data_IF_108233996729
#
_entry.id   IF_108233996729
#
_cell.length_a   1.000
_cell.length_b   1.000
_cell.length_c   1.000
_cell.angle_alpha   90.00
_cell.angle_beta   90.00
_cell.angle_gamma   90.00
#
_symmetry.space_group_name_H-M   'P 1'
#
loop_
_entity.id
_entity.type
_entity.pdbx_description
1 polymer ?
#
# COMPACT_ATOMS: atom_id res chain seq x y z
N UNK A 1 -1.28 13.72 22.07
CA UNK A 1 -0.24 13.42 21.74
C UNK A 1 -0.02 14.26 20.54
N UNK A 2 1.16 14.85 20.32
CA UNK A 2 1.44 15.17 18.81
C UNK A 2 2.05 14.02 18.18
N UNK A 3 1.75 14.30 16.82
CA UNK A 3 2.43 13.37 15.84
C UNK A 3 3.93 13.88 15.93
N UNK A 4 4.75 12.33 15.43
CA UNK A 4 5.99 12.37 15.55
C UNK A 4 6.73 12.31 14.39
N UNK A 5 5.80 11.44 13.45
CA UNK A 5 6.27 10.76 12.35
C UNK A 5 5.32 10.39 11.13
N UNK A 6 5.09 10.59 9.82
CA UNK A 6 3.91 10.22 9.04
C UNK A 6 4.20 8.60 8.25
N UNK A 7 3.49 7.69 8.63
CA UNK A 7 4.00 6.12 7.42
C UNK A 7 2.45 6.42 6.09
N UNK A 8 3.51 5.74 5.16
CA UNK A 8 2.49 5.73 3.62
C UNK A 8 2.64 4.40 3.88
N UNK A 9 1.52 3.79 2.91
CA UNK A 9 1.35 3.25 2.03
C UNK A 9 2.06 3.87 0.39
N UNK A 10 2.03 2.87 -0.19
CA UNK A 10 2.47 3.04 -1.42
C UNK A 10 1.25 2.95 -3.05
N UNK A 11 0.86 1.61 -2.24
CA UNK A 11 -0.15 0.75 -3.98
C UNK A 11 -1.86 1.69 -3.69
N UNK A 12 -2.04 1.81 -4.75
CA UNK A 12 -3.42 2.98 -4.17
C UNK A 12 -3.59 4.12 -3.81
N UNK A 13 -2.32 4.29 -3.26
CA UNK A 13 -1.99 5.95 -2.29
C UNK A 13 -1.47 6.70 -3.16
N UNK A 14 0.00 6.64 -3.68
CA UNK A 14 0.95 6.78 -3.68
C UNK A 14 1.14 6.79 -5.22
N UNK A 15 1.01 5.91 -5.91
CA UNK A 15 0.91 5.42 -7.10
C UNK A 15 -0.83 4.44 -7.34
N UNK A 16 -0.79 5.11 -8.71
CA UNK A 16 -2.17 4.16 -9.38
C UNK A 16 -1.74 3.11 -10.32
N UNK A 17 -1.61 2.24 -9.32
CA UNK A 17 -0.75 1.16 -9.61
C UNK A 17 -1.82 -0.45 -9.36
N UNK A 18 -2.95 0.17 -8.96
CA UNK A 18 -3.97 -1.22 -8.95
C UNK A 18 -4.57 -1.45 -9.85
N UNK A 19 -4.69 -0.63 -10.95
CA UNK A 19 -5.45 -0.76 -12.45
C UNK A 19 -3.90 -1.74 -13.38
N UNK A 20 -2.46 -1.61 -12.64
CA UNK A 20 -1.59 -2.57 -13.38
C UNK A 20 -1.74 -3.69 -12.59
N UNK A 21 -1.57 -3.88 -11.33
CA UNK A 21 -1.66 -5.27 -10.46
C UNK A 21 -2.81 -5.93 -11.44
N UNK A 22 -4.05 -5.28 -11.91
CA UNK A 22 -5.11 -6.30 -12.24
C UNK A 22 -4.83 -6.61 -13.58
N UNK A 23 -4.03 -6.02 -14.86
CA UNK A 23 -3.70 -5.71 -16.04
C UNK A 23 -2.79 -7.00 -15.95
N UNK A 24 -1.55 -7.20 -14.90
CA UNK A 24 -1.07 -8.06 -14.96
C UNK A 24 -1.59 -9.82 -14.05
N UNK A 25 -2.54 -9.55 -13.03
CA UNK A 25 -3.44 -10.70 -13.39
C UNK A 25 -3.89 -11.28 -14.37
N UNK A 26 -4.63 -10.51 -14.67
CA UNK A 26 -5.38 -11.09 -16.35
C UNK A 26 -4.23 -11.66 -17.16
N UNK A 27 -3.75 -10.99 -17.62
CA UNK A 27 -2.55 -11.66 -18.08
C UNK A 27 -1.68 -12.87 -18.01
N UNK A 28 -1.20 -12.86 -16.58
CA UNK A 28 -0.82 -13.87 -16.14
C UNK A 28 -1.93 -15.34 -15.28
N UNK A 29 -2.53 -15.36 -15.07
CA UNK A 29 -3.65 -16.33 -14.71
C UNK A 29 -4.47 -16.26 -15.93
N UNK A 30 -4.75 -15.40 -16.53
CA UNK A 30 -5.14 -15.81 -17.61
C UNK A 30 -4.68 -16.58 -18.76
N UNK A 31 -2.90 -16.43 -18.69
CA UNK A 31 -2.60 -17.74 -19.71
C UNK A 31 -2.58 -18.73 -18.89
N UNK A 32 -2.44 -19.04 -17.79
CA UNK A 32 -2.77 -20.36 -16.80
C UNK A 32 -3.93 -20.80 -17.01
N UNK A 33 -5.01 -20.52 -17.67
CA UNK A 33 -6.48 -20.71 -18.08
C UNK A 33 -7.55 -20.48 -16.94
N UNK A 34 -7.08 -19.79 -15.94
CA UNK A 34 -7.75 -19.19 -14.51
C UNK A 34 -8.96 -18.00 -14.98
N UNK A 35 -10.53 -18.82 -15.23
CA UNK A 35 -11.59 -17.59 -15.84
C UNK A 35 -11.64 -16.50 -14.73
N UNK A 36 -10.98 -15.11 -14.90
CA UNK A 36 -11.08 -14.40 -14.00
C UNK A 36 -12.48 -13.24 -14.32
N UNK A 37 -12.95 -12.97 -13.38
CA UNK A 37 -13.77 -12.05 -13.42
C UNK A 37 -13.70 -10.63 -12.72
N UNK A 38 -13.83 -9.72 -13.29
CA UNK A 38 -13.47 -8.31 -12.13
C UNK A 38 -13.88 -8.30 -10.75
N UNK A 39 -15.21 -8.95 -10.40
CA UNK A 39 -15.22 -9.16 -9.46
C UNK A 39 -14.21 -9.99 -8.32
N UNK A 40 -13.94 -10.85 -8.84
CA UNK A 40 -12.98 -11.99 -8.33
C UNK A 40 -11.40 -11.09 -7.36
N UNK A 41 -11.19 -9.88 -8.51
CA UNK A 41 -9.67 -8.99 -8.52
C UNK A 41 -9.65 -8.54 -7.17
N UNK A 42 -11.14 -7.95 -6.77
CA UNK A 42 -11.65 -6.98 -5.81
C UNK A 42 -11.05 -8.00 -4.26
N UNK A 43 -11.69 -9.19 -4.32
CA UNK A 43 -10.70 -10.28 -2.94
C UNK A 43 -9.85 -10.43 -2.85
N UNK A 44 -8.45 -9.96 -3.13
CA UNK A 44 -7.24 -9.94 -3.10
C UNK A 44 -6.91 -8.74 -3.01
N UNK A 45 -7.57 -7.86 -3.29
CA UNK A 45 -6.71 -5.81 -3.37
C UNK A 45 -5.85 -5.75 -1.35
N UNK A 46 -5.11 -5.59 -1.59
CA UNK A 46 -3.64 -5.48 -0.41
C UNK A 46 -3.53 -6.92 0.35
N UNK A 47 -3.56 -7.80 -0.51
CA UNK A 47 -3.15 -9.00 -0.12
C UNK A 47 -1.97 -9.37 -0.59
N UNK A 48 -1.38 -10.36 0.27
CA UNK A 48 0.26 -10.69 0.07
C UNK A 48 0.13 -11.36 -1.52
N UNK A 49 1.10 -11.30 -2.72
CA UNK A 49 1.06 -11.57 -4.11
C UNK A 49 1.20 -13.21 -3.97
N UNK A 50 1.73 -14.03 -2.51
CA UNK A 50 1.89 -14.92 -2.76
C UNK A 50 0.77 -15.73 -2.68
N UNK A 51 -0.51 -15.23 -1.34
CA UNK A 51 -1.57 -15.91 -1.25
C UNK A 51 -2.49 -15.93 -2.40
N UNK A 52 -2.75 -14.71 -3.04
CA UNK A 52 -2.99 -14.60 -4.41
C UNK A 52 -3.15 -15.65 -5.14
N UNK A 53 -1.49 -16.11 -5.78
CA UNK A 53 -1.27 -16.97 -6.32
C UNK A 53 -1.74 -18.59 -5.60
N UNK A 54 -1.68 -18.25 -4.71
CA UNK A 54 -2.07 -19.70 -3.72
C UNK A 54 -3.80 -19.68 -3.97
N UNK A 55 -4.30 -18.92 -3.55
CA UNK A 55 -5.81 -18.69 -4.14
C UNK A 55 -6.34 -18.94 -4.70
N UNK A 56 -5.68 -18.36 -6.07
CA UNK A 56 -6.16 -18.68 -7.58
C UNK A 56 -5.55 -20.16 -8.07
N UNK A 57 -4.74 -21.10 -7.61
CA UNK A 57 -4.19 -22.20 -7.32
C UNK A 57 -5.24 -23.35 -6.64
N UNK A 58 -5.74 -22.79 -5.93
CA UNK A 58 -6.43 -23.77 -5.10
C UNK A 58 -7.17 -23.91 -5.48
N UNK A 59 -8.41 -22.86 -6.39
CA UNK A 59 -9.80 -22.77 -7.24
C UNK A 59 -9.41 -23.60 -8.87
N UNK A 60 -8.57 -22.91 -9.13
CA UNK A 60 -7.94 -23.28 -10.72
C UNK A 60 -6.47 -23.88 -10.85
N UNK A 61 -6.50 -25.26 -10.49
CA UNK A 61 -5.04 -25.64 -10.39
C UNK A 61 -4.57 -25.75 -11.73
N UNK A 62 -2.77 -25.49 -12.15
CA UNK A 62 -2.10 -25.28 -13.47
C UNK A 62 -1.05 -26.65 -12.84
N UNK A 63 -0.75 -27.18 -14.20
CA UNK A 63 0.74 -27.86 -14.16
C UNK A 63 2.00 -27.43 -13.66
N UNK A 64 2.45 -26.07 -14.68
CA UNK A 64 3.20 -25.34 -14.47
C UNK A 64 3.05 -23.90 -15.11
N UNK A 65 3.55 -23.47 -14.52
CA UNK A 65 4.95 -23.09 -13.59
C UNK A 65 4.64 -23.23 -12.11
N UNK A 66 5.57 -23.32 -11.20
CA UNK A 66 5.28 -23.34 -9.94
C UNK A 66 4.97 -22.16 -9.33
N UNK A 67 3.78 -22.30 -8.21
CA UNK A 67 3.39 -20.99 -7.24
C UNK A 67 4.44 -19.90 -7.49
N UNK A 68 5.68 -19.99 -7.06
CA UNK A 68 6.76 -19.08 -6.96
C UNK A 68 6.92 -18.08 -7.99
N UNK A 69 7.29 -19.09 -9.03
CA UNK A 69 7.21 -18.67 -10.48
C UNK A 69 6.37 -17.76 -11.03
N UNK A 70 4.77 -18.12 -10.68
CA UNK A 70 3.89 -17.22 -11.32
C UNK A 70 4.07 -16.22 -10.37
N UNK A 71 4.34 -16.20 -8.72
CA UNK A 71 4.86 -14.32 -8.17
C UNK A 71 5.82 -13.83 -8.76
N UNK A 72 6.78 -14.67 -8.86
CA UNK A 72 7.97 -13.31 -9.70
C UNK A 72 7.29 -12.99 -10.97
N UNK A 73 6.70 -14.05 -12.08
CA UNK A 73 5.82 -13.13 -13.30
C UNK A 73 5.28 -11.92 -12.52
N UNK A 74 3.97 -11.93 -11.63
CA UNK A 74 3.58 -11.40 -11.24
C UNK A 74 4.13 -9.77 -11.36
N UNK A 75 5.31 -9.96 -10.13
CA UNK A 75 5.86 -9.14 -9.51
C UNK A 75 6.96 -8.43 -10.60
N UNK A 76 7.35 -8.86 -11.81
CA UNK A 76 8.30 -8.44 -12.64
C UNK A 76 7.45 -7.42 -13.85
N UNK A 77 6.57 -8.49 -14.02
CA UNK A 77 5.10 -7.87 -14.80
C UNK A 77 4.89 -6.58 -14.42
N UNK A 78 4.10 -6.46 -13.29
CA UNK A 78 3.53 -4.98 -12.38
C UNK A 78 4.81 -4.17 -12.51
N UNK A 79 6.11 -4.53 -12.05
CA UNK A 79 7.12 -3.71 -12.23
C UNK A 79 7.62 -2.78 -13.79
N UNK A 80 7.68 -4.09 -14.31
CA UNK A 80 7.63 -3.38 -16.02
C UNK A 80 5.96 -2.45 -16.38
N UNK A 81 5.05 -2.88 -16.07
CA UNK A 81 3.56 -1.58 -16.37
C UNK A 81 3.91 -0.51 -15.79
N UNK A 82 4.76 -0.33 -13.82
CA UNK A 82 4.85 0.78 -13.44
C UNK A 82 5.79 1.61 -14.00
N UNK A 83 7.07 0.75 -14.47
CA UNK A 83 8.00 1.71 -15.51
C UNK A 83 7.20 2.58 -16.56
N UNK A 84 6.32 1.76 -17.55
CA UNK A 84 5.91 2.11 -19.03
C UNK A 84 4.38 2.75 -18.91
N UNK A 85 3.73 2.80 -18.11
CA UNK A 85 2.28 3.15 -17.64
C UNK A 85 1.93 3.89 -16.30
N UNK A 86 2.87 3.48 -15.45
CA UNK A 86 2.44 4.09 -14.14
C UNK A 86 2.82 5.60 -13.80
N UNK A 87 1.73 5.90 -12.93
CA UNK A 87 1.39 7.85 -12.90
C UNK A 87 1.30 7.27 -10.88
N UNK A 88 1.82 8.63 -10.66
CA UNK A 88 1.59 9.37 -9.36
C UNK A 88 0.10 9.31 -9.06
N UNK A 89 -0.48 9.18 -8.19
CA UNK A 89 -1.84 9.50 -7.65
C UNK A 89 -1.69 11.32 -7.59
N UNK A 90 -2.96 11.60 -7.90
CA UNK A 90 -3.06 13.29 -7.48
C UNK A 90 -2.85 14.00 -6.25
N UNK A 91 -1.93 14.58 -5.81
CA UNK A 91 -1.59 15.36 -4.67
C UNK A 91 -0.29 14.51 -3.63
N UNK A 92 0.40 13.38 -4.04
CA UNK A 92 0.96 12.36 -3.84
C UNK A 92 2.52 13.11 -3.34
N UNK A 93 2.91 13.55 -4.29
CA UNK A 93 4.36 14.65 -3.76
C UNK A 93 3.71 15.48 -2.69
N UNK A 94 3.02 16.33 -2.80
CA UNK A 94 2.12 17.55 -1.59
C UNK A 94 2.31 16.54 -0.77
N UNK A 95 1.58 15.31 -0.66
CA UNK A 95 1.20 14.83 0.79
C UNK A 95 2.50 14.74 1.42
N UNK A 96 3.35 14.04 0.42
CA UNK A 96 4.62 13.73 1.13
C UNK A 96 5.80 14.57 1.25
N UNK A 97 5.50 16.33 0.50
CA UNK A 97 6.08 17.25 0.84
C UNK A 97 5.36 18.07 2.40
N UNK A 98 4.27 17.48 2.49
CA UNK A 98 3.86 18.53 3.64
C UNK A 98 3.61 17.58 5.51
N UNK A 99 4.10 16.01 4.62
CA UNK A 99 4.51 15.48 5.88
C UNK A 99 6.21 15.43 6.42
N UNK A 100 7.17 15.48 5.34
CA UNK A 100 8.42 15.73 5.15
C UNK A 100 9.05 17.07 6.37
N UNK A 101 7.91 18.17 5.99
CA UNK A 101 8.44 19.56 6.36
C UNK A 101 8.33 19.55 7.96
N UNK A 102 7.31 18.52 8.41
CA UNK A 102 6.38 18.39 10.06
C UNK A 102 7.40 16.92 10.69
N UNK A 103 7.87 16.44 10.09
CA UNK A 103 8.53 14.68 10.86
C UNK A 103 9.25 13.84 10.06
N UNK A 104 10.20 12.96 10.60
CA UNK A 104 10.59 12.14 9.67
C UNK A 104 9.51 11.12 8.76
N UNK A 105 9.41 10.49 7.60
CA UNK A 105 8.69 9.95 7.05
C UNK A 105 8.92 8.60 6.54
N UNK A 106 8.35 7.37 6.45
CA UNK A 106 8.80 6.26 5.99
C UNK A 106 7.36 5.74 5.28
N UNK A 107 7.99 4.84 4.20
CA UNK A 107 6.82 3.49 3.74
C UNK A 107 6.74 2.40 4.73
N UNK A 108 5.38 2.10 4.25
CA UNK A 108 4.92 0.15 4.83
C UNK A 108 3.86 0.22 3.83
N UNK A 109 4.17 -0.67 3.03
CA UNK A 109 3.77 -1.57 2.24
C UNK A 109 3.22 -3.01 2.36
N UNK A 110 2.30 -3.40 1.69
CA UNK A 110 2.10 -5.25 1.74
C UNK A 110 2.92 -5.97 0.35
N UNK A 111 3.92 -4.85 -0.64
CA UNK A 111 4.30 -5.09 -1.50
C UNK A 111 5.68 -5.64 -1.20
N UNK A 112 6.40 -6.32 -2.00
CA UNK A 112 7.96 -7.46 -1.71
C UNK A 112 8.59 -5.92 -2.08
N UNK A 113 9.99 -5.94 -0.63
CA UNK A 113 10.72 -4.90 -0.93
C UNK A 113 11.37 -4.54 -2.54
N UNK A 114 11.60 -5.51 -3.08
CA UNK A 114 12.31 -5.04 -4.37
C UNK A 114 11.18 -4.54 -5.34
N UNK A 115 10.65 -5.27 -5.37
CA UNK A 115 9.08 -4.45 -6.37
C UNK A 115 9.37 -2.60 -5.79
N UNK A 116 8.89 -2.42 -4.39
CA UNK A 116 9.14 -1.33 -3.79
C UNK A 116 10.02 -0.36 -4.16
N UNK A 117 11.49 -0.72 -4.21
CA UNK A 117 12.19 0.04 -4.59
C UNK A 117 12.35 0.45 -5.96
N UNK A 118 11.81 -0.68 -7.39
CA UNK A 118 12.02 -0.15 -8.05
C UNK A 118 10.84 0.48 -8.86
N UNK A 119 9.50 0.31 -8.14
CA UNK A 119 8.96 1.35 -8.06
C UNK A 119 9.88 3.28 -8.12
N UNK A 120 9.86 3.36 -6.73
CA UNK A 120 10.30 4.43 -6.25
C UNK A 120 11.15 5.14 -6.76
N UNK A 121 12.28 4.18 -7.52
CA UNK A 121 13.42 4.54 -7.78
C UNK A 121 12.93 5.33 -9.15
N UNK A 122 11.83 4.60 -9.71
CA UNK A 122 11.32 5.67 -11.16
C UNK A 122 10.50 6.39 -11.22
N UNK A 123 10.15 7.12 -9.50
CA UNK A 123 9.02 8.09 -9.61
C UNK A 123 10.74 8.88 -8.95
N UNK A 124 11.60 8.59 -9.34
CA UNK A 124 12.81 9.09 -8.00
C UNK A 124 12.38 9.91 -6.39
N UNK A 125 11.49 9.11 -5.74
CA UNK A 125 10.72 9.00 -4.60
C UNK A 125 11.66 8.25 -3.60
N UNK A 126 12.09 7.32 -3.41
CA UNK A 126 13.33 6.55 -2.84
C UNK A 126 14.27 7.23 -2.00
N UNK A 127 14.44 7.88 -2.25
CA UNK A 127 15.48 8.99 -1.04
C UNK A 127 14.43 10.61 -0.04
N UNK A 128 13.46 10.10 -0.59
CA UNK A 128 12.17 10.88 0.50
C UNK A 128 11.88 10.19 1.64
N UNK A 129 12.08 8.94 2.05
CA UNK A 129 11.40 8.25 2.80
C UNK A 129 12.71 8.18 3.67
N UNK A 130 12.62 8.01 5.35
CA UNK A 130 13.81 8.10 6.05
C UNK A 130 13.89 6.41 5.87
N UNK A 131 13.23 5.79 6.00
CA UNK A 131 13.10 4.32 5.91
C UNK A 131 11.63 3.55 4.79
N UNK A 132 12.28 2.56 4.04
CA UNK A 132 10.87 1.47 3.14
C UNK A 132 11.13 0.66 4.21
N UNK A 133 9.76 0.06 4.76
CA UNK A 133 9.65 -1.47 4.80
C UNK A 133 8.74 -2.19 4.02
N UNK A 134 8.71 -3.48 4.19
CA UNK A 134 7.32 -4.14 3.19
C UNK A 134 6.73 -5.24 4.37
N UNK A 135 5.90 -5.94 4.06
CA UNK A 135 5.11 -6.36 5.67
C UNK A 135 5.36 -8.03 4.57
N UNK A 136 6.48 -8.13 3.59
CA UNK A 136 6.78 -9.62 2.92
C UNK A 136 7.87 -10.44 4.52
N UNK A 137 8.77 -9.25 5.37
CA UNK A 137 9.39 -9.67 6.36
C UNK A 137 8.88 -9.50 7.67
N UNK A 138 7.61 -9.23 7.98
CA UNK A 138 6.49 -9.91 8.21
C UNK A 138 6.04 -11.00 8.74
N UNK A 139 5.52 -11.39 9.98
CA UNK A 139 4.83 -12.70 10.37
C UNK A 139 3.39 -12.72 9.45
N UNK A 140 2.76 -11.90 9.17
CA UNK A 140 1.21 -11.47 8.77
C UNK A 140 1.51 -10.30 8.21
N UNK A 141 0.95 -10.32 6.77
CA UNK A 141 0.46 -8.75 6.55
C UNK A 141 -0.67 -8.28 6.69
N UNK A 142 -0.93 -6.85 6.26
CA UNK A 142 -2.33 -6.40 6.69
C UNK A 142 -3.35 -7.27 6.59
N UNK A 143 -4.74 -7.48 7.44
CA UNK A 143 -4.35 -6.03 8.71
C UNK A 143 -3.81 -5.94 9.90
N UNK A 144 -2.95 -7.45 9.96
CA UNK A 144 -1.91 -7.05 10.86
C UNK A 144 -0.81 -5.87 11.29
N UNK A 145 -1.09 -5.70 12.57
CA UNK A 145 -0.10 -4.21 12.62
C UNK A 145 1.32 -3.76 11.96
N UNK A 146 2.02 -5.37 11.73
CA UNK A 146 3.61 -5.57 11.73
C UNK A 146 4.60 -5.04 11.11
N UNK A 147 3.81 -4.39 9.74
CA UNK A 147 4.87 -3.48 8.99
C UNK A 147 4.71 -2.04 10.13
N UNK A 148 3.77 -1.64 10.08
CA UNK A 148 3.70 -0.16 10.66
C UNK A 148 4.31 0.06 11.97
N UNK A 149 4.18 -0.84 13.15
CA UNK A 149 4.53 -1.21 14.23
C UNK A 149 6.61 -1.21 14.35
N UNK A 150 6.79 -1.36 12.73
CA UNK A 150 8.50 -1.81 12.33
C UNK A 150 8.90 -0.66 11.72
N UNK A 151 7.98 0.08 11.31
CA UNK A 151 8.07 1.26 10.43
C UNK A 151 8.80 2.57 11.23
N UNK A 152 7.75 2.45 12.75
CA UNK A 152 7.70 3.59 13.20
C UNK A 152 9.18 3.43 14.46
N UNK A 153 9.46 2.25 14.91
CA UNK A 153 10.48 1.34 15.30
C UNK A 153 11.87 2.10 14.39
N UNK A 154 11.62 1.70 13.41
CA UNK A 154 12.74 2.21 12.51
C UNK A 154 13.48 3.59 12.59
N UNK A 155 12.03 4.30 12.71
CA UNK A 155 12.24 5.75 13.03
C UNK A 155 12.39 6.40 14.24
N UNK A 156 12.44 5.23 15.45
CA UNK A 156 12.48 5.86 16.97
C UNK A 156 11.19 6.56 17.26
N UNK A 157 10.16 6.86 16.90
CA UNK A 157 8.67 7.28 16.91
C UNK A 157 7.53 6.42 17.97
N UNK A 158 7.35 6.19 19.11
CA UNK A 158 6.24 5.77 19.29
C UNK A 158 4.62 5.75 18.36
N UNK A 159 4.49 4.13 18.59
CA UNK A 159 3.37 4.03 17.31
C UNK A 159 2.14 5.11 17.77
N UNK A 160 1.86 5.35 18.78
CA UNK A 160 0.67 6.48 19.32
C UNK A 160 1.14 7.72 19.16
N UNK A 161 2.77 8.21 17.90
CA UNK A 161 2.92 9.38 17.71
C UNK A 161 3.10 9.17 16.15
N UNK A 162 2.55 8.76 15.83
CA UNK A 162 2.67 8.31 14.04
C UNK A 162 1.30 8.03 13.99
N UNK A 163 1.34 9.35 12.44
CA UNK A 163 -0.07 9.44 11.36
C UNK A 163 0.59 8.50 10.09
N UNK A 164 -0.19 7.62 9.46
CA UNK A 164 -0.73 6.64 8.58
C UNK A 164 -1.46 7.19 7.36
N UNK A 165 -0.89 7.17 6.85
CA UNK A 165 -1.66 7.60 5.18
C UNK A 165 -2.25 6.40 4.43
N UNK A 166 -3.50 5.76 4.16
CA UNK A 166 -3.75 5.00 3.90
C UNK A 166 -5.08 4.68 2.37
N UNK A 167 -4.90 4.09 1.56
CA UNK A 167 -6.29 3.72 0.79
C UNK A 167 -7.23 2.47 1.31
N UNK A 168 -6.54 1.58 1.95
CA UNK A 168 -7.42 -0.03 1.92
C UNK A 168 -7.75 -0.05 3.26
N UNK A 169 -8.93 -0.93 3.45
CA UNK A 169 -10.04 -1.35 5.12
C UNK A 169 -8.61 -2.03 5.29
N UNK A 170 -7.76 -2.86 5.15
CA UNK A 170 -6.84 -3.60 6.04
C UNK A 170 -5.67 -2.85 6.31
N UNK A 171 -4.98 -2.06 5.65
CA UNK A 171 -4.07 -1.08 6.09
C UNK A 171 -4.64 0.16 7.18
N UNK A 172 -6.24 0.37 7.06
CA UNK A 172 -6.56 1.29 8.26
C UNK A 172 -6.80 0.83 9.50
N UNK A 173 -7.21 -0.79 9.03
CA UNK A 173 -7.23 -2.03 10.43
C UNK A 173 -6.01 -1.61 11.22
N UNK A 174 -4.94 -2.13 10.03
CA UNK A 174 -3.44 -2.29 10.64
C UNK A 174 -3.25 -1.29 11.53
N UNK A 175 -3.16 0.06 11.38
CA UNK A 175 -2.93 1.24 11.71
C UNK A 175 -3.28 1.47 12.87
N UNK A 176 -4.69 1.35 13.42
CA UNK A 176 -5.39 1.52 14.37
C UNK A 176 -5.18 0.06 14.95
N UNK A 177 -4.81 -0.98 14.97
CA UNK A 177 -4.03 -1.94 16.06
C UNK A 177 -3.11 -1.56 16.44
N UNK A 178 -1.83 -0.85 15.33
CA UNK A 178 -0.71 -0.55 15.88
C UNK A 178 -0.93 0.75 16.93
N UNK A 179 -2.46 1.53 17.07
CA UNK A 179 -2.19 2.56 17.82
C UNK A 179 -2.15 4.00 17.51
N UNK A 180 -1.88 3.49 15.59
CA UNK A 180 -1.75 5.15 15.00
C UNK A 180 -3.20 5.61 14.53
N UNK A 181 -2.78 7.02 14.58
CA UNK A 181 -3.59 7.77 13.55
C UNK A 181 -3.39 7.56 12.28
N UNK A 182 -4.62 7.68 11.66
CA UNK A 182 -5.36 6.90 10.24
C UNK A 182 -6.18 8.10 9.35
N UNK A 183 -5.19 9.06 8.41
CA UNK A 183 -5.90 9.28 7.27
C UNK A 183 -5.98 8.23 6.09
N UNK A 184 -7.38 8.05 5.76
CA UNK A 184 -7.65 6.94 4.69
C UNK A 184 -8.44 7.91 3.68
N UNK A 185 -7.71 7.21 2.48
CA UNK A 185 -7.97 8.32 0.97
C UNK A 185 -8.92 6.53 -0.23
N UNK A 186 -9.49 6.15 0.45
CA UNK A 186 -10.33 4.99 -0.60
C UNK A 186 -10.48 5.52 -1.82
N UNK A 187 -10.83 4.53 -2.66
CA UNK A 187 -11.23 4.71 -4.34
C UNK A 187 -12.50 5.11 -3.51
N UNK A 188 -13.18 5.67 -4.81
CA UNK A 188 -14.34 5.80 -4.85
C UNK A 188 -15.51 4.70 -4.68
N UNK A 189 -14.56 3.37 -5.13
CA UNK A 189 -15.91 2.17 -4.92
C UNK A 189 -16.03 1.84 -3.66
N UNK A 190 -14.24 1.65 -2.75
CA UNK A 190 -14.27 1.29 -1.88
C UNK A 190 -14.77 2.13 -0.96
N UNK A 191 -15.13 3.39 -0.82
CA UNK A 191 -15.60 4.18 0.21
C UNK A 191 -16.47 4.26 0.88
N UNK A 192 -17.60 3.05 0.68
CA UNK A 192 -18.74 2.56 1.49
C UNK A 192 -18.24 1.83 2.17
N UNK A 193 -16.75 1.62 2.69
CA UNK A 193 -16.61 0.36 3.40
C UNK A 193 -16.41 0.67 5.01
N UNK A 194 -17.38 -0.08 5.88
CA UNK A 194 -17.02 -0.13 7.60
C UNK A 194 -16.07 0.63 7.59
N UNK A 195 -14.83 -0.03 7.17
CA UNK A 195 -13.57 -0.34 8.25
C UNK A 195 -13.14 1.63 8.05
N UNK A 196 -13.43 1.98 6.97
CA UNK A 196 -13.06 3.57 7.23
C UNK A 196 -13.48 4.57 8.05
N UNK A 197 -14.47 4.03 8.39
CA UNK A 197 -15.14 4.61 9.72
C UNK A 197 -14.03 4.57 11.19
N UNK A 198 -13.31 3.54 10.92
CA UNK A 198 -11.93 3.38 12.18
C UNK A 198 -11.00 5.25 11.94
N UNK A 199 -10.89 5.56 10.72
CA UNK A 199 -9.54 6.49 10.32
C UNK A 199 -9.97 7.76 10.87
N UNK A 200 -9.02 8.15 11.52
CA UNK A 200 -9.63 9.94 12.17
C UNK A 200 -9.78 11.16 11.10
N UNK A 201 -9.41 10.55 9.86
CA UNK A 201 -9.83 11.82 8.59
C UNK A 201 -10.12 10.78 7.10
N UNK A 202 -11.11 11.23 6.37
CA UNK A 202 -11.20 10.59 5.16
C UNK A 202 -11.44 11.50 4.19
N UNK A 203 -10.41 11.18 3.09
CA UNK A 203 -9.89 12.13 2.08
C UNK A 203 -10.91 11.57 0.33
N UNK A 204 -11.42 12.26 -0.24
CA UNK A 204 -11.55 11.85 -1.51
C UNK A 204 -10.26 11.62 -2.53
N UNK A 205 -9.05 12.69 -2.62
CA UNK A 205 -7.71 12.19 -2.93
C UNK A 205 -6.77 13.05 -2.04
N UNK A 206 -4.98 12.43 -1.66
CA UNK A 206 -4.21 13.48 -1.57
C UNK A 206 -4.21 14.67 -1.64
N UNK A 207 -5.28 15.53 -2.73
CA UNK A 207 -4.75 17.24 -2.79
C UNK A 207 -5.54 17.36 -1.88
N UNK A 208 -6.95 17.23 -1.17
CA UNK A 208 -7.42 17.66 -0.09
C UNK A 208 -6.79 17.23 1.24
N UNK A 209 -5.49 16.79 1.02
CA UNK A 209 -4.81 16.77 2.59
C UNK A 209 -4.56 18.24 3.00
N UNK A 210 -4.66 18.93 4.21
CA UNK A 210 -4.45 20.56 4.49
C UNK A 210 -3.52 20.72 5.24
N UNK A 211 -3.32 21.64 4.91
CA UNK A 211 -1.43 22.22 5.94
C UNK A 211 -2.25 22.70 7.44
N UNK A 212 -3.56 22.73 7.46
CA UNK A 212 -4.40 23.16 8.49
C UNK A 212 -4.36 22.33 9.63
N UNK A 213 -4.87 20.94 8.81
CA UNK A 213 -5.15 19.89 9.68
C UNK A 213 -4.15 19.42 10.40
N UNK A 214 -2.88 18.99 9.35
CA UNK A 214 -1.81 18.33 9.52
C UNK A 214 -1.08 19.33 11.28
N UNK A 215 -1.37 20.77 10.74
CA UNK A 215 -0.89 21.29 11.95
C UNK A 215 -1.28 21.32 13.08
N UNK A 216 -2.52 20.93 13.32
CA UNK A 216 -3.50 21.13 14.65
C UNK A 216 -3.02 18.93 15.42
N UNK A 217 -2.42 18.08 14.08
CA UNK A 217 -2.14 16.94 14.48
C UNK A 217 -0.62 16.79 15.01
N UNK A 218 0.40 17.85 14.53
CA UNK A 218 1.73 17.42 14.92
C UNK A 218 2.12 18.77 16.31
N UNK A 219 0.61 19.55 16.48
CA UNK A 219 1.25 20.72 17.57
C UNK A 219 1.27 19.46 18.94
#
# INVERSE_FOLDING_TARGET
MSIGATLFDMDGLLIDSEVLWHQAEVEIFGALGVPLFESSIRSTKGVFVNEVVDYWYTRYPWDSPSNDVVVDMLLERVGTLVETEGRLLPGALRAIDLADARGPIALASSTPLALIHRCLDHFGLASRFRSIHSAEFEPYGKPHPGVFLTAASSLGVAPTSCLVIEDSSAGVIAARAASMRVVAVPTPEDRGEVEFLLADLVLDTLEDLSDEWLDEQFA
#
